data_IF_787897304031
#
_entry.id   IF_787897304031
#
_cell.length_a   1.000
_cell.length_b   1.000
_cell.length_c   1.000
_cell.angle_alpha   90.00
_cell.angle_beta   90.00
_cell.angle_gamma   90.00
#
_symmetry.space_group_name_H-M   'P 1'
#
loop_
_entity.id
_entity.type
_entity.pdbx_description
1 polymer ?
#
# COMPACT_ATOMS: atom_id res chain seq x y z
N UNK A 1 2.84 -14.52 -9.26
CA UNK A 1 2.23 -15.27 -8.45
C UNK A 1 0.94 -15.53 -8.51
N UNK A 2 0.10 -14.10 -8.23
CA UNK A 2 -1.07 -13.77 -8.30
C UNK A 2 -1.67 -14.23 -9.64
N UNK A 3 -0.93 -13.61 -10.43
CA UNK A 3 -1.69 -13.70 -11.79
C UNK A 3 -2.02 -15.43 -11.81
N UNK A 4 -1.10 -16.32 -11.39
CA UNK A 4 -1.50 -17.99 -12.10
C UNK A 4 -2.11 -18.49 -10.72
N UNK A 5 -1.94 -18.08 -9.38
CA UNK A 5 -2.89 -18.43 -8.98
C UNK A 5 -4.31 -17.47 -8.54
N UNK A 6 -4.36 -16.58 -8.54
CA UNK A 6 -5.74 -16.03 -8.82
C UNK A 6 -6.08 -15.60 -7.64
N UNK A 7 -4.89 -15.38 -6.79
CA UNK A 7 -5.06 -14.90 -5.07
C UNK A 7 -4.92 -13.46 -5.18
N UNK A 8 -6.16 -12.88 -4.40
CA UNK A 8 -5.89 -10.89 -4.53
C UNK A 8 -4.63 -11.14 -3.31
N UNK A 9 -4.44 -9.43 -3.67
CA UNK A 9 -2.90 -8.78 -3.49
C UNK A 9 -3.99 -7.77 -2.79
N UNK A 10 -3.03 -7.09 -1.43
CA UNK A 10 -3.22 -6.07 -0.61
C UNK A 10 -1.60 -5.73 -0.09
N UNK A 11 -1.10 -4.11 0.24
CA UNK A 11 -0.11 -3.34 0.42
C UNK A 11 0.04 -3.08 1.32
N UNK A 12 0.99 -3.21 2.20
CA UNK A 12 0.84 -2.08 3.40
C UNK A 12 1.57 -0.68 2.46
N UNK A 13 1.78 0.16 3.67
CA UNK A 13 1.49 1.78 3.39
C UNK A 13 3.28 2.03 2.47
N UNK A 14 4.02 1.24 3.22
CA UNK A 14 5.41 0.99 2.45
C UNK A 14 5.41 0.07 0.97
N UNK A 15 4.40 -0.78 0.57
CA UNK A 15 4.34 -1.36 -0.23
C UNK A 15 3.09 -0.69 -1.49
N UNK A 16 3.07 0.71 -1.04
CA UNK A 16 2.09 0.86 -2.47
C UNK A 16 2.77 1.46 -3.26
N UNK A 17 2.43 1.39 -4.64
CA UNK A 17 2.84 1.44 -5.82
C UNK A 17 3.75 0.07 -6.16
N UNK A 18 3.99 -1.10 -5.25
CA UNK A 18 4.36 -2.43 -6.24
C UNK A 18 3.84 -2.98 -6.72
N UNK A 19 2.01 -2.62 -6.98
CA UNK A 19 1.34 -3.50 -7.38
C UNK A 19 0.58 -2.31 -8.48
N UNK A 20 0.25 -2.47 -9.69
CA UNK A 20 -0.48 -1.13 -10.70
C UNK A 20 -2.43 -1.67 -9.65
N UNK A 21 -2.61 0.13 -9.88
CA UNK A 21 -4.12 0.33 -8.88
C UNK A 21 -5.21 -0.90 -9.77
N UNK A 22 -4.85 -0.70 -11.17
CA UNK A 22 -5.66 -0.95 -12.09
C UNK A 22 -5.60 -2.70 -12.47
N UNK A 23 -4.45 -3.41 -11.33
CA UNK A 23 -4.58 -4.69 -11.45
C UNK A 23 -5.90 -5.33 -10.87
N UNK A 24 -6.58 -6.78 -11.37
CA UNK A 24 -7.70 -6.90 -11.20
C UNK A 24 -8.05 -7.55 -9.90
N UNK A 25 -7.20 -8.28 -9.32
CA UNK A 25 -7.13 -8.65 -8.26
C UNK A 25 -6.37 -7.49 -7.26
N UNK A 26 -5.90 -6.45 -7.47
CA UNK A 26 -5.79 -5.73 -6.51
C UNK A 26 -6.74 -4.87 -5.62
N UNK A 27 -6.40 -5.23 -4.64
CA UNK A 27 -7.47 -4.75 -3.18
C UNK A 27 -7.13 -3.89 -2.53
N UNK A 28 -6.02 -2.61 -2.26
CA UNK A 28 -5.66 -1.74 -1.84
C UNK A 28 -4.86 -1.66 -0.97
N UNK A 29 -4.93 -0.86 0.11
CA UNK A 29 -3.70 -0.82 1.05
C UNK A 29 -4.88 -1.47 2.42
N UNK A 30 -3.81 -2.18 3.02
CA UNK A 30 -4.57 -2.71 4.39
C UNK A 30 -3.75 -2.06 5.55
N UNK A 31 -4.53 -2.13 6.87
CA UNK A 31 -4.33 -1.90 8.33
C UNK A 31 -5.26 -0.57 8.60
N UNK A 32 -5.40 0.19 9.04
CA UNK A 32 -5.83 1.20 9.81
C UNK A 32 -6.48 2.38 9.39
N UNK A 33 -5.66 2.81 7.99
CA UNK A 33 -6.02 3.39 6.81
C UNK A 33 -6.10 2.52 5.93
N UNK A 34 -6.75 1.21 5.55
CA UNK A 34 -6.71 0.65 4.50
C UNK A 34 -8.25 0.16 3.86
N UNK A 35 -7.87 -0.35 2.48
CA UNK A 35 -9.57 -0.27 2.15
C UNK A 35 -10.37 -1.36 2.56
N UNK A 36 -11.78 -0.92 2.83
CA UNK A 36 -12.43 -1.93 3.97
C UNK A 36 -12.23 -3.23 3.49
N UNK A 37 -12.26 -3.71 1.73
CA UNK A 37 -12.27 -4.67 1.04
C UNK A 37 -10.89 -5.81 1.61
N UNK A 38 -9.48 -4.93 1.62
CA UNK A 38 -8.30 -5.54 1.96
C UNK A 38 -8.16 -5.92 2.92
N UNK A 39 -8.95 -4.63 4.46
CA UNK A 39 -8.93 -5.71 5.33
C UNK A 39 -10.08 -6.75 5.82
N UNK A 40 -10.95 -6.92 5.00
CA UNK A 40 -12.21 -7.98 5.49
C UNK A 40 -11.33 -9.31 4.40
N UNK A 41 -10.80 -8.86 3.57
CA UNK A 41 -9.58 -9.88 2.41
C UNK A 41 -9.09 -10.64 3.93
N UNK A 42 -7.91 -9.85 3.88
CA UNK A 42 -6.81 -10.54 5.40
C UNK A 42 -7.81 -11.23 6.41
N UNK A 43 -8.45 -10.58 6.80
CA UNK A 43 -9.40 -11.48 8.00
C UNK A 43 -10.35 -12.50 7.98
N UNK A 44 -10.44 -12.67 6.83
CA UNK A 44 -11.53 -13.86 6.55
C UNK A 44 -10.69 -15.07 5.34
N UNK A 45 -9.72 -15.18 4.94
CA UNK A 45 -8.63 -15.24 4.40
C UNK A 45 -8.41 -17.25 5.58
N UNK A 46 -8.08 -17.76 4.59
CA UNK A 46 -7.87 -19.17 4.61
C UNK A 46 -6.07 -19.63 4.92
N UNK A 47 -5.48 -18.73 3.82
CA UNK A 47 -3.81 -18.55 3.87
C UNK A 47 -3.85 -16.64 3.75
N UNK A 48 -2.39 -16.35 4.58
CA UNK A 48 -1.91 -15.29 4.16
C UNK A 48 -0.78 -15.56 3.91
N UNK A 49 0.26 -14.85 3.00
CA UNK A 49 1.26 -14.86 2.80
C UNK A 49 1.82 -13.46 2.75
N UNK A 50 2.49 -13.27 3.09
CA UNK A 50 3.27 -12.00 3.75
C UNK A 50 4.43 -11.93 3.15
N UNK A 51 4.62 -10.90 2.25
CA UNK A 51 6.05 -10.39 1.80
C UNK A 51 6.39 -9.50 2.37
N UNK A 52 7.67 -9.34 2.99
CA UNK A 52 8.75 -8.27 3.14
C UNK A 52 7.94 -7.30 4.36
N UNK A 53 6.65 -8.23 5.07
CA UNK A 53 5.71 -7.10 5.72
C UNK A 53 5.98 -7.37 7.49
N UNK A 54 6.67 -6.27 7.98
CA UNK A 54 6.47 -6.48 9.47
C UNK A 54 5.20 -6.52 10.39
N UNK A 55 4.06 -6.59 9.64
CA UNK A 55 3.04 -6.57 10.88
C UNK A 55 3.10 -5.52 12.30
N UNK A 56 3.46 -4.19 11.34
CA UNK A 56 3.47 -3.43 12.88
C UNK A 56 1.66 -2.86 13.34
N UNK A 57 1.53 -2.56 14.10
CA UNK A 57 0.50 -2.25 14.88
C UNK A 57 -0.29 -1.30 13.76
N UNK A 58 -0.05 -0.50 12.81
CA UNK A 58 -1.03 0.22 11.74
C UNK A 58 -1.52 -0.70 11.05
N UNK A 59 -0.67 -1.79 10.84
CA UNK A 59 -1.53 -3.03 9.99
C UNK A 59 -2.08 -4.15 10.46
N UNK A 60 -1.33 -4.69 11.70
CA UNK A 60 -1.73 -5.31 12.37
C UNK A 60 -3.23 -5.20 13.16
N UNK A 61 -3.02 -3.85 13.61
CA UNK A 61 -3.98 -3.91 14.80
C UNK A 61 -3.62 -4.57 16.23
N UNK A 62 -4.82 -4.88 16.28
CA UNK A 62 -4.66 -6.53 17.39
C UNK A 62 -3.98 -7.47 16.97
N UNK A 63 -2.74 -7.81 17.64
CA UNK A 63 -1.60 -8.91 16.98
C UNK A 63 -2.27 -10.03 17.12
N UNK A 64 -2.99 -10.19 18.54
CA UNK A 64 -4.02 -11.79 18.83
C UNK A 64 -5.07 -12.09 17.72
N UNK A 65 -5.52 -10.81 17.21
CA UNK A 65 -7.26 -11.40 16.54
C UNK A 65 -6.46 -11.10 14.60
N UNK A 66 -5.43 -10.54 14.38
CA UNK A 66 -4.92 -10.57 12.90
C UNK A 66 -5.26 -12.13 12.92
N UNK A 67 -5.98 -12.31 11.45
CA UNK A 67 -5.70 -13.15 10.37
C UNK A 67 -5.93 -14.70 11.67
N UNK A 68 -6.46 -14.56 12.65
CA UNK A 68 -6.41 -16.14 13.50
C UNK A 68 -7.05 -17.02 12.97
N UNK A 69 -8.08 -17.42 11.65
CA UNK A 69 -8.06 -18.63 11.03
C UNK A 69 -7.64 -18.63 9.98
N UNK A 70 -6.62 -17.96 9.71
CA UNK A 70 -5.87 -17.80 8.52
C UNK A 70 -4.12 -18.81 9.10
N UNK A 71 -4.04 -19.48 7.98
CA UNK A 71 -2.52 -20.01 8.07
C UNK A 71 -1.36 -18.84 7.52
N UNK A 72 -0.44 -18.73 8.34
CA UNK A 72 0.32 -17.38 7.88
C UNK A 72 1.94 -17.47 7.11
N UNK A 73 2.10 -17.63 5.81
CA UNK A 73 3.62 -18.36 5.41
C UNK A 73 4.00 -16.07 5.27
N UNK A 74 5.08 -16.18 5.76
CA UNK A 74 6.01 -15.12 6.23
C UNK A 74 7.07 -15.10 5.29
N UNK A 75 7.71 -14.09 4.35
CA UNK A 75 8.61 -14.22 3.51
C UNK A 75 9.39 -12.96 4.02
N UNK A 76 10.72 -12.74 4.39
CA UNK A 76 11.01 -11.76 4.75
C UNK A 76 12.69 -11.95 4.40
N UNK A 77 13.51 -10.59 3.98
CA UNK A 77 15.24 -10.99 3.76
C UNK A 77 15.37 -11.31 5.36
N UNK A 78 14.90 -10.15 6.53
CA UNK A 78 15.55 -10.08 7.65
C UNK A 78 15.17 -10.96 8.66
N UNK A 79 15.61 -11.99 9.00
CA UNK A 79 15.05 -13.50 9.52
C UNK A 79 14.54 -12.62 11.22
N UNK A 80 14.92 -11.37 11.41
CA UNK A 80 14.56 -11.11 13.09
C UNK A 80 13.16 -10.59 12.88
N UNK A 81 12.45 -10.22 11.42
CA UNK A 81 11.20 -10.05 11.42
C UNK A 81 10.06 -10.99 11.55
N UNK A 82 10.62 -12.40 11.15
CA UNK A 82 9.91 -13.98 11.13
C UNK A 82 9.56 -13.59 12.64
N UNK A 83 7.97 -13.73 12.46
CA UNK A 83 7.08 -13.99 13.86
C UNK A 83 7.37 -13.02 15.10
N UNK A 84 7.74 -12.07 14.87
CA UNK A 84 8.12 -10.91 15.71
C UNK A 84 6.61 -10.41 16.04
N UNK A 85 6.07 -9.63 15.27
CA UNK A 85 4.58 -9.46 15.92
C UNK A 85 3.24 -9.95 15.22
N UNK A 86 3.51 -11.23 14.58
CA UNK A 86 2.43 -12.02 14.02
C UNK A 86 3.34 -13.24 14.17
N UNK A 87 2.82 -14.38 14.75
CA UNK A 87 3.19 -15.73 14.54
C UNK A 87 3.11 -16.13 13.20
N UNK A 88 4.16 -16.87 12.38
CA UNK A 88 3.65 -17.67 11.29
C UNK A 88 3.72 -19.00 11.91
N UNK A 89 3.37 -19.76 10.41
CA UNK A 89 3.13 -21.36 10.62
C UNK A 89 4.55 -21.88 9.92
N UNK A 90 4.73 -20.97 8.62
CA UNK A 90 5.54 -20.89 8.00
C UNK A 90 6.76 -19.76 7.64
N UNK A 91 8.25 -19.97 7.70
CA UNK A 91 9.05 -18.76 8.18
C UNK A 91 9.84 -19.26 6.81
N UNK A 92 9.98 -18.16 5.72
CA UNK A 92 11.02 -18.18 4.45
C UNK A 92 11.87 -16.96 4.64
N UNK A 93 13.39 -17.06 4.76
CA UNK A 93 13.98 -16.46 5.16
C UNK A 93 15.09 -16.10 3.68
N UNK A 94 14.74 -14.87 2.68
CA UNK A 94 15.48 -14.70 1.22
C UNK A 94 15.13 -13.73 0.59
N UNK A 95 15.57 -13.63 -0.40
CA UNK A 95 15.01 -12.64 -1.20
C UNK A 95 13.69 -12.68 -2.06
N UNK A 96 12.66 -12.49 -1.95
CA UNK A 96 11.21 -12.03 -2.26
C UNK A 96 10.88 -12.94 -3.61
N UNK A 97 11.90 -12.07 -4.35
CA UNK A 97 11.73 -12.57 -6.07
C UNK A 97 12.52 -14.08 -6.23
N UNK A 98 13.08 -14.48 -5.64
CA UNK A 98 13.73 -15.75 -5.73
C UNK A 98 12.66 -16.93 -4.96
N UNK A 99 12.49 -16.67 -3.98
CA UNK A 99 10.85 -17.34 -3.36
C UNK A 99 9.81 -17.43 -4.04
N UNK A 100 9.45 -16.51 -4.82
CA UNK A 100 8.26 -16.76 -5.54
C UNK A 100 8.47 -17.02 -6.95
N UNK A 101 9.76 -16.66 -7.52
CA UNK A 101 10.20 -17.54 -8.71
C UNK A 101 10.01 -19.23 -8.55
N UNK A 102 10.55 -19.45 -7.38
CA UNK A 102 10.71 -21.21 -6.95
C UNK A 102 8.98 -21.63 -6.75
N UNK A 103 8.36 -20.85 -6.24
CA UNK A 103 6.81 -21.03 -6.00
C UNK A 103 6.20 -20.73 -7.56
N UNK A 104 6.36 -19.96 -8.41
CA UNK A 104 5.69 -19.79 -9.52
C UNK A 104 6.28 -20.99 -10.35
N UNK A 105 6.96 -21.86 -10.24
CA UNK A 105 7.56 -22.99 -10.97
C UNK A 105 7.05 -24.29 -10.45
N UNK A 106 6.55 -24.10 -9.31
CA UNK A 106 6.23 -25.36 -8.54
C UNK A 106 4.37 -25.65 -8.48
N UNK A 107 4.21 -24.25 -8.37
CA UNK A 107 2.48 -23.95 -8.00
C UNK A 107 1.58 -24.47 -9.66
N UNK A 108 0.49 -24.78 -9.52
CA UNK A 108 -0.64 -25.10 -10.32
C UNK A 108 -1.29 -23.97 -10.98
N UNK A 109 -1.96 -23.38 -11.77
CA UNK A 109 -2.91 -22.77 -12.00
C UNK A 109 -3.89 -22.95 -10.99
N UNK A 110 -4.72 -21.84 -10.17
CA UNK A 110 -5.74 -22.17 -9.41
C UNK A 110 -6.37 -20.87 -9.83
N UNK A 111 -7.94 -20.90 -9.29
CA UNK A 111 -9.15 -20.18 -9.66
C UNK A 111 -9.41 -19.05 -8.66
N UNK A 112 -10.03 -19.59 -7.15
CA UNK A 112 -10.44 -19.32 -5.94
C UNK A 112 -11.50 -18.13 -6.64
N UNK A 113 -12.51 -18.67 -7.58
CA UNK A 113 -13.60 -17.99 -8.14
C UNK A 113 -14.77 -17.56 -6.91
N UNK A 114 -15.03 -18.25 -6.11
CA UNK A 114 -15.89 -17.90 -4.70
C UNK A 114 -15.57 -17.30 -4.08
N UNK A 115 -14.30 -17.10 -3.82
CA UNK A 115 -13.55 -16.02 -3.08
C UNK A 115 -13.37 -14.66 -3.88
N UNK A 116 -13.39 -14.97 -4.58
CA UNK A 116 -13.12 -13.22 -5.61
C UNK A 116 -14.38 -13.02 -5.63
N UNK A 117 -15.35 -13.98 -6.30
CA UNK A 117 -16.54 -13.03 -5.94
C UNK A 117 -17.44 -12.71 -4.85
N UNK A 118 -16.77 -13.30 -3.39
CA UNK A 118 -16.94 -12.88 -2.04
C UNK A 118 -16.65 -10.95 -1.97
N UNK A 119 -15.13 -11.19 -2.28
CA UNK A 119 -14.58 -9.55 -2.84
C UNK A 119 -15.31 -8.98 -3.02
N UNK A 120 -15.52 -8.98 -4.22
CA UNK A 120 -16.37 -8.22 -5.46
C UNK A 120 -17.57 -8.14 -4.78
N UNK A 121 -18.47 -8.69 -4.13
CA UNK A 121 -19.63 -8.60 -3.80
C UNK A 121 -19.18 -7.66 -2.44
N UNK A 122 -18.23 -7.68 -1.52
CA UNK A 122 -18.12 -7.03 -0.37
C UNK A 122 -17.96 -5.63 -0.86
N UNK A 123 -17.22 -5.53 -1.82
CA UNK A 123 -16.79 -4.12 -2.28
C UNK A 123 -17.94 -3.56 -2.80
N UNK A 124 -19.17 -4.19 -3.39
CA UNK A 124 -19.59 -3.49 -4.53
C UNK A 124 -21.03 -2.90 -3.26
N UNK A 125 -21.13 -3.57 -2.09
CA UNK A 125 -22.35 -3.49 -0.66
C UNK A 125 -21.49 -2.13 -0.13
N UNK A 126 -20.19 -2.00 -0.06
CA UNK A 126 -19.57 -1.09 0.84
C UNK A 126 -20.24 0.18 0.02
N UNK A 127 -19.86 0.33 -0.99
CA UNK A 127 -19.62 1.41 -1.91
C UNK A 127 -18.47 2.37 -1.58
N UNK A 128 -18.12 2.80 -2.58
CA UNK A 128 -17.38 4.30 -2.74
C UNK A 128 -18.25 5.45 -1.84
N UNK A 129 -17.61 5.68 -0.52
CA UNK A 129 -18.46 7.13 -0.18
C UNK A 129 -18.34 8.10 -1.24
N UNK A 130 -19.10 8.28 -1.45
CA UNK A 130 -19.54 9.69 -2.37
C UNK A 130 -18.68 10.82 -2.27
N UNK A 131 -18.07 11.93 -2.14
CA UNK A 131 -18.09 13.31 -2.19
C UNK A 131 -18.99 13.79 -0.73
N UNK A 132 -18.45 15.04 -0.04
CA UNK A 132 -19.75 15.36 0.34
C UNK A 132 -20.63 16.44 -0.65
N UNK A 133 -21.68 16.49 -0.84
CA UNK A 133 -21.91 18.09 -1.51
C UNK A 133 -21.70 19.09 -0.75
N UNK A 134 -20.98 20.23 -1.45
CA UNK A 134 -21.07 21.25 -0.67
C UNK A 134 -19.48 22.22 -1.38
N UNK A 135 -19.95 23.64 -1.19
CA UNK A 135 -19.01 24.16 -1.24
C UNK A 135 -17.29 23.97 -0.91
N UNK A 136 -16.94 23.21 -0.11
CA UNK A 136 -15.36 22.50 0.09
C UNK A 136 -15.21 21.64 -0.36
N UNK A 137 -13.96 21.87 -0.99
CA UNK A 137 -12.90 21.00 -2.02
C UNK A 137 -12.97 19.79 -0.43
N UNK A 138 -13.57 18.81 -1.06
CA UNK A 138 -13.27 16.99 -0.74
C UNK A 138 -11.79 16.73 -0.60
N UNK A 139 -10.92 16.57 0.41
CA UNK A 139 -9.48 16.25 -0.25
C UNK A 139 -8.91 14.75 -0.69
N UNK A 140 -10.14 14.51 -0.93
CA UNK A 140 -10.40 12.39 -1.75
C UNK A 140 -10.41 12.92 -3.08
N UNK A 141 -11.32 13.76 -3.33
CA UNK A 141 -11.65 14.34 -4.83
C UNK A 141 -10.48 15.28 -5.41
N UNK A 142 -9.94 16.10 -4.40
CA UNK A 142 -8.48 16.73 -5.05
C UNK A 142 -7.13 15.68 -5.52
N UNK A 143 -7.09 14.83 -4.56
CA UNK A 143 -6.56 13.05 -4.64
C UNK A 143 -6.57 12.29 -6.30
N UNK A 144 -7.67 12.03 -6.44
CA UNK A 144 -7.92 11.51 -7.15
C UNK A 144 -7.89 12.35 -8.44
N UNK A 145 -8.57 14.02 -8.76
CA UNK A 145 -8.57 14.82 -9.47
C UNK A 145 -6.95 14.97 -10.04
N UNK A 146 -6.38 15.50 -8.84
CA UNK A 146 -4.41 15.07 -8.90
C UNK A 146 -4.38 13.93 -9.96
N UNK A 147 -4.68 12.33 -9.82
CA UNK A 147 -4.08 11.53 -10.53
C UNK A 147 -4.09 11.64 -11.93
N UNK A 148 -5.54 11.88 -12.00
CA UNK A 148 -6.29 12.69 -13.70
C UNK A 148 -5.07 13.60 -14.70
N UNK A 149 -4.92 14.29 -13.82
CA UNK A 149 -4.33 15.43 -14.32
C UNK A 149 -2.43 15.07 -14.57
N UNK A 150 -2.19 14.41 -13.54
CA UNK A 150 -0.53 13.84 -13.85
C UNK A 150 -0.65 12.96 -14.62
N UNK A 151 -1.65 11.78 -14.94
CA UNK A 151 -1.19 10.58 -15.47
C UNK A 151 -0.11 9.31 -14.54
N UNK A 152 -0.40 8.13 -15.11
CA UNK A 152 0.79 7.34 -14.56
C UNK A 152 2.09 7.38 -14.11
N UNK A 153 2.48 8.35 -14.55
CA UNK A 153 3.85 8.71 -14.95
C UNK A 153 4.66 9.44 -13.24
N UNK A 154 3.82 9.91 -13.06
CA UNK A 154 4.04 10.79 -11.66
C UNK A 154 4.53 10.40 -10.84
N UNK A 155 5.65 10.47 -9.93
CA UNK A 155 5.72 10.41 -8.78
C UNK A 155 5.44 11.20 -7.66
N UNK A 156 4.66 10.51 -6.30
CA UNK A 156 3.96 11.22 -5.19
C UNK A 156 4.75 11.26 -4.17
N UNK A 157 5.23 12.28 -3.63
CA UNK A 157 6.26 12.66 -2.63
C UNK A 157 5.27 12.85 -1.30
N UNK A 158 4.45 12.34 -0.46
CA UNK A 158 4.36 13.23 0.71
C UNK A 158 5.33 13.33 1.97
N UNK A 159 4.77 14.27 2.64
CA UNK A 159 5.02 14.66 4.27
C UNK A 159 4.05 13.88 4.99
N UNK A 160 4.21 13.87 6.18
CA UNK A 160 3.50 12.99 7.42
C UNK A 160 2.22 14.00 7.91
N UNK A 161 1.25 13.37 8.08
CA UNK A 161 -0.01 14.02 8.35
C UNK A 161 -1.26 13.62 7.34
N UNK A 162 -2.56 13.94 8.01
CA UNK A 162 -3.97 13.62 7.08
C UNK A 162 -3.69 14.04 5.59
N UNK A 163 -3.00 14.78 5.13
CA UNK A 163 -2.56 14.70 3.99
C UNK A 163 -1.94 13.30 2.73
N UNK A 164 -0.91 12.78 3.88
CA UNK A 164 -0.26 11.29 3.91
C UNK A 164 -1.36 9.86 3.32
N UNK A 165 -2.09 9.84 4.79
CA UNK A 165 -3.06 8.76 4.58
C UNK A 165 -3.76 9.29 3.55
N UNK A 166 -4.55 10.21 2.95
CA UNK A 166 -5.45 10.21 1.87
C UNK A 166 -5.26 9.73 0.86
N UNK A 167 -3.54 11.11 0.15
CA UNK A 167 -2.96 10.20 -0.45
C UNK A 167 -2.50 8.95 -0.76
N UNK A 168 -2.17 8.60 0.09
CA UNK A 168 -2.35 6.80 0.58
C UNK A 168 -3.31 6.07 -0.07
N UNK A 169 -4.48 6.80 0.33
CA UNK A 169 -5.64 5.64 0.10
C UNK A 169 -6.37 5.93 -1.34
N UNK A 170 -6.21 7.90 -2.10
CA UNK A 170 -6.76 7.73 -2.98
C UNK A 170 -6.14 8.36 -4.33
N UNK A 171 -4.70 8.33 -4.14
CA UNK A 171 -4.11 8.10 -5.69
C UNK A 171 -3.77 7.22 -5.97
N UNK A 172 -3.81 6.96 -7.11
CA UNK A 172 -4.17 5.63 -8.26
C UNK A 172 -2.51 5.55 -8.66
N UNK A 173 -1.12 4.50 -8.65
CA UNK A 173 -0.29 4.58 -8.53
C UNK A 173 -0.09 3.53 -9.49
N UNK A 174 0.44 3.72 -10.87
CA UNK A 174 0.57 3.02 -11.70
C UNK A 174 1.76 2.34 -12.02
N UNK A 175 2.81 2.82 -11.63
CA UNK A 175 4.26 2.35 -11.81
C UNK A 175 4.90 2.29 -10.45
N UNK A 176 5.81 0.99 -9.86
CA UNK A 176 6.20 0.84 -9.55
C UNK A 176 7.45 1.87 -8.65
N UNK A 177 7.58 2.25 -7.62
CA UNK A 177 8.53 3.36 -7.04
C UNK A 177 7.90 4.50 -7.11
N UNK A 178 6.59 4.87 -7.24
CA UNK A 178 6.01 5.93 -7.74
C UNK A 178 5.23 7.05 -6.09
N UNK A 179 5.08 6.15 -5.02
CA UNK A 179 4.95 6.24 -4.11
C UNK A 179 6.00 6.66 -2.82
N UNK A 180 6.88 7.98 -2.39
CA UNK A 180 7.89 7.94 -1.47
C UNK A 180 7.18 8.92 -0.58
N UNK A 181 7.44 8.05 0.94
CA UNK A 181 6.73 8.56 1.93
C UNK A 181 7.33 8.24 3.29
N UNK A 182 7.58 8.92 4.29
CA UNK A 182 8.24 8.08 5.71
C UNK A 182 7.18 7.55 6.67
N UNK A 183 6.27 6.64 6.23
CA UNK A 183 5.27 5.82 6.55
C UNK A 183 6.25 4.81 7.47
N UNK A 184 7.52 5.10 7.67
CA UNK A 184 7.98 3.74 8.38
C UNK A 184 7.94 4.69 9.88
N UNK A 185 8.62 5.79 9.93
CA UNK A 185 9.15 6.82 11.46
C UNK A 185 8.01 8.00 10.99
N UNK A 186 7.17 8.12 10.17
CA UNK A 186 6.69 9.22 10.21
C UNK A 186 7.02 10.31 10.70
N UNK A 187 8.20 10.51 10.02
CA UNK A 187 9.29 12.19 10.31
C UNK A 187 8.39 12.82 9.38
N UNK A 188 8.25 14.29 9.93
CA UNK A 188 7.34 15.43 9.81
C UNK A 188 8.67 16.38 9.37
N UNK A 189 8.27 17.07 7.80
CA UNK A 189 9.56 17.56 7.20
C UNK A 189 10.48 16.54 6.11
N UNK A 190 10.30 15.44 6.06
CA UNK A 190 10.67 14.46 5.38
C UNK A 190 10.75 15.02 3.67
N UNK A 191 9.69 15.24 3.53
CA UNK A 191 8.84 15.89 2.03
C UNK A 191 9.63 16.19 1.19
N UNK A 192 9.52 17.51 1.27
CA UNK A 192 10.69 18.65 0.44
C UNK A 192 12.22 18.36 0.39
N UNK A 193 12.80 17.69 1.08
CA UNK A 193 14.45 17.07 0.95
C UNK A 193 13.94 15.84 -0.43
N UNK A 194 12.82 14.97 0.08
CA UNK A 194 12.53 13.63 -0.59
C UNK A 194 12.30 14.24 -1.75
N UNK A 195 11.34 15.08 -2.27
CA UNK A 195 11.07 15.27 -3.72
C UNK A 195 12.18 16.10 -4.28
N UNK A 196 12.73 16.67 -3.84
CA UNK A 196 13.77 17.64 -4.66
C UNK A 196 14.78 16.36 -4.71
N UNK A 197 15.66 15.43 -4.07
CA UNK A 197 16.30 13.97 -4.45
C UNK A 197 15.62 13.23 -5.32
N UNK A 198 14.18 12.68 -5.48
CA UNK A 198 13.61 12.33 -6.14
C UNK A 198 13.72 12.69 -7.64
N UNK A 199 12.77 14.45 -7.92
CA UNK A 199 13.42 15.11 -8.78
C UNK A 199 14.66 14.90 -9.91
N UNK A 200 15.76 14.89 -8.64
CA UNK A 200 17.12 15.18 -9.38
C UNK A 200 17.23 13.69 -9.68
N UNK A 201 17.00 12.82 -9.56
CA UNK A 201 17.09 11.60 -9.94
C UNK A 201 16.40 10.80 -11.03
N UNK A 202 15.25 11.92 -11.15
CA UNK A 202 14.13 11.48 -12.08
C UNK A 202 13.64 13.03 -13.30
N UNK A 203 14.61 13.61 -13.76
CA UNK A 203 14.15 14.89 -13.77
C UNK A 203 13.27 14.92 -15.20
N UNK A 204 13.13 14.05 -15.73
CA UNK A 204 12.08 14.27 -16.92
C UNK A 204 10.31 13.54 -16.73
N UNK A 205 10.16 12.98 -14.85
CA UNK A 205 9.48 12.27 -14.61
C UNK A 205 8.76 13.83 -13.70
N UNK A 206 7.29 13.56 -14.18
CA UNK A 206 6.71 14.92 -12.80
C UNK A 206 6.36 14.19 -11.21
N UNK A 207 7.20 15.31 -10.91
CA UNK A 207 7.31 15.00 -9.17
C UNK A 207 6.61 15.92 -8.30
N UNK A 208 5.58 15.28 -7.54
CA UNK A 208 4.53 16.30 -6.68
C UNK A 208 5.13 15.88 -5.65
N UNK A 209 5.12 16.90 -4.30
CA UNK A 209 4.94 16.66 -3.09
C UNK A 209 3.73 17.07 -2.23
N UNK A 210 2.88 16.30 -1.56
CA UNK A 210 1.83 16.97 -0.62
C UNK A 210 2.22 16.73 0.42
N UNK A 211 2.25 17.83 1.20
CA UNK A 211 2.24 18.10 2.55
C UNK A 211 1.11 19.14 3.33
N UNK A 212 1.42 19.17 4.66
CA UNK A 212 0.66 20.07 4.89
C UNK A 212 1.36 21.23 5.61
N UNK A 213 0.53 22.04 6.29
CA UNK A 213 1.41 23.70 6.96
C UNK A 213 2.14 23.33 7.63
N UNK A 214 2.13 22.57 8.93
CA UNK A 214 3.39 22.22 9.70
C UNK A 214 4.14 21.72 9.02
N UNK A 215 4.26 20.45 9.04
CA UNK A 215 5.52 19.89 7.78
C UNK A 215 6.56 20.08 7.09
N UNK A 216 5.47 21.23 6.34
CA UNK A 216 6.16 22.57 5.01
C UNK A 216 7.11 23.44 6.15
N UNK A 217 6.41 23.81 6.97
CA UNK A 217 7.37 24.97 8.10
C UNK A 217 8.59 24.13 8.43
N UNK A 218 8.52 22.88 8.35
CA UNK A 218 9.82 22.36 9.33
C UNK A 218 10.85 22.15 8.41
N UNK A 219 10.51 22.28 7.18
CA UNK A 219 12.05 22.54 6.24
C UNK A 219 11.64 23.09 4.69
N UNK A 220 10.61 24.06 5.07
CA UNK A 220 10.77 25.15 4.01
C UNK A 220 11.63 25.65 3.19
N UNK A 221 12.91 26.14 4.31
CA UNK A 221 14.41 26.22 3.69
C UNK A 221 14.85 25.69 2.90
N UNK A 222 14.81 24.51 2.34
CA UNK A 222 14.74 23.09 1.43
C UNK A 222 14.34 23.88 0.22
N UNK A 223 13.68 24.49 0.06
CA UNK A 223 12.94 25.48 -1.06
C UNK A 223 13.95 26.39 -1.82
N UNK A 224 15.21 27.03 -1.09
CA UNK A 224 16.22 27.35 -1.91
C UNK A 224 17.51 26.77 -2.55
N UNK A 225 16.78 25.36 -2.50
CA UNK A 225 17.95 24.20 -3.39
C UNK A 225 17.39 24.61 -4.56
#
# INVERSE_FOLDING_TARGET
YSKKTQTPICCSAMGLSSVPYDYELYLGMIGMHGTPVANYATLNADLVIAIGARFSDRVAGNRKKFANAAQIIHIDIDASEISKNVACDTALVGDAKQILTHFINQIEEQKHEEWRNTLVDFRTKIGLKKPAEGDKVDPRDFIYTLHKLLGDDAIIVTDVGQHQMITAQYYQYAKPRSFISSCGLGTMGYGMGAAIGVKTAHPNRPVVLITGDGSFHMNMNEMAC
#
